data_IF_005093608371
#
_entry.id   IF_005093608371
#
_cell.length_a   1.000
_cell.length_b   1.000
_cell.length_c   1.000
_cell.angle_alpha   90.00
_cell.angle_beta   90.00
_cell.angle_gamma   90.00
#
_symmetry.space_group_name_H-M   'P 1'
#
loop_
_entity.id
_entity.type
_entity.pdbx_description
1 polymer ?
#
# COMPACT_ATOMS: atom_id res chain seq x y z
N UNK A 1 -5.81 5.11 -30.42
CA UNK A 1 -6.05 5.51 -29.15
C UNK A 1 -6.95 6.88 -28.83
N UNK A 2 -8.09 6.65 -28.58
CA UNK A 2 -9.58 7.80 -27.83
C UNK A 2 -8.44 9.24 -27.03
N UNK A 3 -8.31 10.26 -27.65
CA UNK A 3 -7.74 11.25 -27.08
C UNK A 3 -8.46 11.36 -25.83
N UNK A 4 -7.04 11.68 -24.72
CA UNK A 4 -8.23 12.13 -23.22
C UNK A 4 -8.29 13.38 -23.45
N UNK A 5 -9.61 14.22 -23.10
CA UNK A 5 -9.77 15.58 -23.06
C UNK A 5 -9.92 16.57 -21.91
N UNK A 6 -10.20 15.60 -20.90
CA UNK A 6 -9.72 15.94 -19.27
C UNK A 6 -8.64 15.71 -18.89
N UNK A 7 -7.92 16.43 -17.69
CA UNK A 7 -6.59 15.91 -16.47
C UNK A 7 -6.99 14.65 -16.43
N UNK A 8 -6.25 13.24 -16.37
CA UNK A 8 -6.13 11.91 -15.91
C UNK A 8 -5.27 12.53 -14.41
N UNK A 9 -5.10 13.26 -14.10
CA UNK A 9 -4.16 13.74 -12.66
C UNK A 9 -4.49 14.15 -12.27
N UNK A 10 -5.56 14.90 -11.84
CA UNK A 10 -6.40 16.13 -11.18
C UNK A 10 -5.99 16.36 -9.90
N UNK A 11 -5.18 15.37 -8.87
CA UNK A 11 -4.76 15.17 -7.88
C UNK A 11 -3.37 16.06 -8.08
N UNK A 12 -2.79 15.97 -9.16
CA UNK A 12 -0.96 16.12 -8.92
C UNK A 12 -0.31 16.81 -8.40
N UNK A 13 -0.97 18.30 -7.96
CA UNK A 13 -0.99 19.00 -7.00
C UNK A 13 -1.67 19.32 -6.22
N UNK A 14 -1.41 18.75 -4.82
CA UNK A 14 -2.40 19.06 -4.10
C UNK A 14 -1.90 19.78 -3.19
N UNK A 15 -2.92 20.60 -2.50
CA UNK A 15 -2.40 21.82 -1.50
C UNK A 15 -2.37 21.54 -0.14
N UNK A 16 -1.06 21.91 0.25
CA UNK A 16 -0.05 22.05 1.34
C UNK A 16 -0.32 22.76 2.47
N UNK A 17 -0.28 22.49 4.18
CA UNK A 17 -0.55 23.37 4.83
C UNK A 17 -1.27 22.22 6.09
N UNK A 18 -2.11 21.26 5.66
CA UNK A 18 -2.69 20.45 6.86
C UNK A 18 -1.92 19.22 7.31
N UNK A 19 -3.11 18.17 7.54
CA UNK A 19 -2.79 16.84 7.45
C UNK A 19 -2.46 15.97 6.66
N UNK A 20 -1.38 15.18 6.86
CA UNK A 20 -1.52 14.31 5.71
C UNK A 20 -2.50 13.40 5.38
N UNK A 21 -2.89 13.31 4.22
CA UNK A 21 -4.34 12.66 3.23
C UNK A 21 -3.45 11.61 2.10
N UNK A 22 -4.26 10.54 1.97
CA UNK A 22 -3.81 9.74 0.86
C UNK A 22 -3.82 10.49 -0.28
N UNK A 23 -4.98 11.46 -0.48
CA UNK A 23 -4.89 12.26 -1.69
C UNK A 23 -3.70 13.32 -1.85
N UNK A 24 -3.01 13.79 -0.72
CA UNK A 24 -1.79 14.21 -0.86
C UNK A 24 -0.71 13.68 -1.02
N UNK A 25 -0.78 12.25 -0.47
CA UNK A 25 0.10 11.34 -0.65
C UNK A 25 1.02 10.59 -1.58
N UNK A 26 -0.28 10.10 -2.50
CA UNK A 26 0.11 9.79 -3.88
C UNK A 26 0.74 10.86 -5.09
N UNK A 27 0.70 11.94 -4.98
CA UNK A 27 1.14 12.84 -5.90
C UNK A 27 2.47 13.36 -5.56
N UNK A 28 2.70 13.24 -4.20
CA UNK A 28 4.03 13.69 -3.78
C UNK A 28 5.06 12.21 -4.06
N UNK A 29 4.26 10.85 -3.53
CA UNK A 29 4.93 9.62 -3.66
C UNK A 29 5.23 9.16 -5.38
N UNK A 30 4.76 10.51 -6.36
CA UNK A 30 4.55 9.69 -7.62
C UNK A 30 6.16 10.97 -8.39
N UNK A 31 6.15 12.20 -7.66
CA UNK A 31 7.69 12.38 -7.37
C UNK A 31 8.93 11.96 -7.28
N UNK A 32 8.73 11.19 -6.35
CA UNK A 32 9.72 9.90 -5.94
C UNK A 32 10.42 9.26 -7.56
N UNK A 33 9.46 8.52 -8.44
CA UNK A 33 9.50 7.94 -9.13
C UNK A 33 10.70 8.69 -10.71
N UNK A 34 10.90 7.69 -10.70
CA UNK A 34 12.58 8.18 -12.04
C UNK A 34 12.37 7.54 -13.14
N UNK A 35 12.81 7.65 -14.44
CA UNK A 35 13.22 6.74 -15.57
C UNK A 35 13.88 5.79 -15.24
N UNK A 36 13.30 4.23 -15.43
CA UNK A 36 13.88 3.15 -15.07
C UNK A 36 13.61 2.48 -13.99
N UNK A 37 12.80 3.21 -13.19
CA UNK A 37 12.04 2.62 -11.81
C UNK A 37 11.15 1.17 -11.73
N UNK A 38 10.91 0.79 -11.44
CA UNK A 38 9.98 -0.47 -10.88
C UNK A 38 9.11 -0.41 -9.73
N UNK A 39 8.09 -0.01 -9.79
CA UNK A 39 6.75 -0.01 -8.69
C UNK A 39 5.97 -0.85 -8.21
N UNK A 40 6.15 -1.51 -7.11
CA UNK A 40 5.28 -2.92 -6.77
C UNK A 40 4.06 -2.41 -5.58
N UNK A 41 3.20 -1.93 -6.13
CA UNK A 41 2.16 -1.89 -4.68
C UNK A 41 1.58 -2.87 -4.63
N UNK A 42 1.05 -2.99 -3.02
CA UNK A 42 0.61 -4.27 -2.09
C UNK A 42 -1.36 -3.54 -2.61
N UNK A 43 -1.72 -5.09 -2.77
CA UNK A 43 -3.55 -5.02 -2.33
C UNK A 43 -3.69 -3.77 -1.37
N UNK A 44 -5.02 -3.44 -1.09
CA UNK A 44 -5.26 -2.15 -0.96
C UNK A 44 -4.77 -0.65 -1.46
N UNK A 45 -4.95 0.34 -0.58
CA UNK A 45 -4.77 1.83 -1.10
C UNK A 45 -3.55 1.70 -1.63
N UNK A 46 -2.13 1.14 -1.22
CA UNK A 46 -1.39 1.46 -2.37
C UNK A 46 -1.28 1.24 -3.89
N UNK A 47 -2.09 0.12 -4.03
CA UNK A 47 -2.41 -0.36 -5.36
C UNK A 47 -3.44 0.77 -6.25
N UNK A 48 -4.21 0.94 -5.23
CA UNK A 48 -5.25 1.92 -6.03
C UNK A 48 -4.94 3.43 -5.70
N UNK A 49 -4.07 3.86 -5.14
CA UNK A 49 -3.59 5.42 -5.25
C UNK A 49 -2.34 5.61 -6.15
N UNK A 50 -2.01 4.32 -6.07
CA UNK A 50 -0.50 4.67 -7.07
C UNK A 50 -1.37 4.77 -8.60
N UNK A 51 -2.14 4.14 -8.81
CA UNK A 51 -2.53 3.99 -10.24
C UNK A 51 -3.65 5.28 -10.56
N UNK A 52 -3.74 6.31 -9.72
CA UNK A 52 -4.39 7.68 -10.01
C UNK A 52 -2.95 8.45 -9.57
N UNK A 53 -1.80 8.50 -9.70
CA UNK A 53 -0.11 8.89 -9.67
C UNK A 53 0.43 8.92 -10.48
N UNK A 54 0.69 10.46 -11.06
CA UNK A 54 1.61 10.27 -12.31
C UNK A 54 3.24 10.01 -12.21
N UNK A 55 3.30 8.83 -12.47
CA UNK A 55 4.64 8.29 -12.71
C UNK A 55 5.31 8.63 -13.78
N UNK A 56 6.47 8.83 -13.31
CA UNK A 56 7.18 9.06 -14.71
C UNK A 56 7.51 8.23 -15.80
N UNK A 57 7.59 8.46 -17.08
CA UNK A 57 7.60 7.37 -18.30
C UNK A 57 8.93 6.66 -18.03
N UNK A 58 9.09 5.94 -18.35
CA UNK A 58 9.93 4.34 -18.19
C UNK A 58 9.82 3.74 -17.15
N UNK A 59 9.16 4.39 -15.91
CA UNK A 59 8.35 3.03 -14.79
C UNK A 59 8.09 1.74 -15.22
N UNK A 60 8.40 0.45 -14.17
CA UNK A 60 7.44 -0.14 -14.51
C UNK A 60 6.59 -0.23 -13.16
N UNK A 61 5.12 -0.94 -13.57
CA UNK A 61 4.23 -0.46 -12.27
C UNK A 61 3.84 -2.00 -12.02
N UNK A 62 3.53 -2.72 -10.83
CA UNK A 62 3.49 -3.96 -10.86
C UNK A 62 2.58 -3.91 -9.81
N UNK A 63 1.20 -4.70 -10.08
CA UNK A 63 0.32 -4.60 -9.14
C UNK A 63 -0.33 -5.70 -9.86
N UNK A 64 -0.96 -6.12 -8.24
CA UNK A 64 -2.32 -7.92 -8.32
C UNK A 64 -3.54 -7.63 -8.26
N UNK A 65 -4.32 -7.18 -9.23
CA UNK A 65 -5.45 -6.46 -9.06
C UNK A 65 -6.41 -7.71 -9.35
N UNK A 66 -6.02 -8.91 -9.75
CA UNK A 66 -6.95 -9.96 -10.51
C UNK A 66 -6.87 -11.05 -8.99
N UNK A 67 -5.99 -11.56 -8.53
CA UNK A 67 -6.03 -12.11 -7.50
C UNK A 67 -5.80 -11.50 -5.64
N UNK A 68 -5.45 -10.59 -5.75
CA UNK A 68 -5.87 -9.48 -4.57
C UNK A 68 -4.98 -10.02 -3.07
N UNK A 69 -3.77 -11.07 -3.42
CA UNK A 69 -3.48 -11.07 -2.21
C UNK A 69 -2.47 -10.66 -1.34
N UNK A 70 -2.73 -9.62 -0.65
CA UNK A 70 -2.17 -9.29 0.63
C UNK A 70 -0.80 -10.01 0.93
N UNK A 71 0.16 -8.78 0.85
CA UNK A 71 1.36 -9.46 1.10
C UNK A 71 2.41 -10.14 -0.09
N UNK A 72 1.54 -10.09 -1.29
CA UNK A 72 2.46 -10.77 -2.11
C UNK A 72 3.52 -10.05 -2.82
N UNK A 73 2.76 -8.22 -2.90
CA UNK A 73 4.07 -7.52 -3.15
C UNK A 73 5.26 -7.20 -2.54
N UNK A 74 5.52 -7.41 -1.40
CA UNK A 74 6.35 -8.10 -0.48
C UNK A 74 7.63 -8.97 -0.76
N UNK A 75 6.78 -10.06 -1.56
CA UNK A 75 7.80 -11.08 -2.35
C UNK A 75 7.84 -10.86 -3.13
N UNK A 76 7.02 -10.16 -4.43
CA UNK A 76 7.34 -10.03 -5.36
C UNK A 76 8.45 -8.79 -5.52
N UNK A 77 8.85 -8.00 -4.75
CA UNK A 77 10.18 -7.17 -4.75
C UNK A 77 11.00 -7.11 -4.34
N UNK A 78 11.32 -9.27 -3.43
CA UNK A 78 12.60 -9.51 -3.43
C UNK A 78 12.89 -10.10 -4.79
N UNK A 79 11.93 -10.55 -5.73
CA UNK A 79 12.09 -11.07 -7.17
C UNK A 79 12.65 -9.76 -8.16
N UNK A 80 11.93 -9.22 -8.10
CA UNK A 80 12.06 -7.64 -8.82
C UNK A 80 13.80 -7.13 -8.57
N UNK A 81 13.75 -7.30 -7.25
CA UNK A 81 15.26 -6.80 -6.68
C UNK A 81 16.27 -7.52 -7.11
N UNK A 82 16.49 -8.78 -7.06
CA UNK A 82 17.23 -9.47 -7.80
C UNK A 82 17.28 -9.19 -9.37
N UNK A 83 16.33 -9.12 -9.92
CA UNK A 83 16.41 -9.11 -11.15
C UNK A 83 17.08 -7.52 -11.79
N UNK A 84 17.02 -6.44 -10.66
CA UNK A 84 17.31 -5.13 -10.81
C UNK A 84 18.86 -5.19 -10.50
N UNK A 85 19.16 -6.12 -10.24
CA UNK A 85 20.83 -6.47 -9.97
C UNK A 85 21.42 -6.71 -11.23
N UNK A 86 21.02 -8.23 -11.42
CA UNK A 86 21.37 -8.89 -12.31
C UNK A 86 21.63 -8.32 -13.57
N UNK A 87 20.18 -8.23 -14.82
CA UNK A 87 20.53 -7.95 -16.29
C UNK A 87 18.88 -7.01 -16.66
N UNK A 88 18.56 -6.45 -15.68
CA UNK A 88 17.18 -5.23 -16.27
C UNK A 88 17.85 -4.29 -16.55
N UNK A 89 16.78 -3.51 -17.10
CA UNK A 89 16.78 -1.86 -17.98
C UNK A 89 16.38 -1.39 -17.03
N UNK A 90 15.47 -1.80 -15.36
CA UNK A 90 15.09 -1.08 -14.57
C UNK A 90 16.73 -0.67 -13.44
N UNK A 91 16.58 -0.01 -12.61
CA UNK A 91 17.88 0.55 -12.35
C UNK A 91 17.62 0.39 -10.27
N UNK A 92 16.06 0.74 -10.23
CA UNK A 92 15.92 0.93 -8.90
C UNK A 92 14.34 0.01 -8.43
N UNK A 93 14.14 -0.61 -7.33
CA UNK A 93 12.89 -1.12 -7.27
C UNK A 93 12.08 -0.29 -5.61
N UNK A 94 11.21 -0.07 -5.75
CA UNK A 94 10.27 1.00 -4.68
C UNK A 94 8.92 -0.22 -4.50
N UNK A 95 9.04 -0.69 -3.10
CA UNK A 95 7.83 -1.79 -3.07
C UNK A 95 6.88 -0.60 -2.25
N UNK A 96 5.61 -0.23 -1.96
CA UNK A 96 4.98 0.52 -1.64
C UNK A 96 3.30 -0.53 -1.29
N UNK A 97 3.37 -0.63 0.43
CA UNK A 97 2.33 -1.51 1.16
C UNK A 97 2.11 -0.93 2.40
N UNK A 98 0.84 -1.45 2.35
CA UNK A 98 0.28 -0.97 3.90
C UNK A 98 0.52 -2.07 4.89
N UNK A 99 1.12 -1.52 6.47
CA UNK A 99 1.16 -2.10 7.62
C UNK A 99 0.68 -3.67 7.22
N UNK A 100 -0.77 -3.81 7.53
CA UNK A 100 -1.27 -4.92 7.31
C UNK A 100 -0.70 -6.50 6.40
N UNK A 101 -0.62 -5.46 5.00
CA UNK A 101 -0.30 -6.23 3.86
C UNK A 101 1.41 -6.50 4.28
N UNK A 102 2.51 -5.61 4.92
CA UNK A 102 3.49 -5.86 5.22
C UNK A 102 3.74 -7.22 5.69
N UNK A 103 2.71 -7.28 7.61
CA UNK A 103 2.97 -8.16 8.12
C UNK A 103 2.82 -9.23 7.48
N UNK A 104 1.96 -10.16 7.09
CA UNK A 104 2.25 -11.00 6.04
C UNK A 104 3.65 -12.03 5.84
N UNK A 105 4.22 -11.30 5.16
CA UNK A 105 5.42 -11.24 4.67
C UNK A 105 6.53 -10.50 4.62
N UNK A 106 6.74 -9.82 5.85
CA UNK A 106 8.14 -8.85 6.07
C UNK A 106 9.55 -10.09 6.45
N UNK A 107 9.04 -11.19 6.63
CA UNK A 107 10.56 -11.36 6.94
C UNK A 107 11.27 -11.90 5.78
N UNK A 108 10.59 -12.10 3.97
CA UNK A 108 10.91 -12.20 3.05
C UNK A 108 11.99 -10.42 2.79
N UNK A 109 11.79 -9.84 3.27
CA UNK A 109 12.50 -8.30 3.08
C UNK A 109 14.02 -8.46 3.59
N UNK A 110 14.38 -10.08 4.39
CA UNK A 110 15.45 -10.45 4.67
C UNK A 110 16.49 -11.05 3.35
N UNK A 111 15.64 -10.99 2.43
CA UNK A 111 16.26 -11.53 1.02
C UNK A 111 17.02 -10.24 0.12
N UNK A 112 16.67 -8.85 0.14
CA UNK A 112 16.57 -7.54 -0.38
C UNK A 112 17.78 -6.98 0.89
N UNK A 113 18.81 -6.95 1.56
CA UNK A 113 19.88 -6.35 2.36
C UNK A 113 20.57 -5.52 1.29
N UNK A 114 21.03 -6.00 0.04
CA UNK A 114 22.28 -5.72 -0.79
C UNK A 114 21.64 -5.08 -1.72
N UNK A 115 20.76 -4.94 -2.07
CA UNK A 115 19.52 -3.72 -3.04
C UNK A 115 19.59 -2.81 -2.23
N UNK A 116 19.26 -1.51 -3.41
CA UNK A 116 18.68 -0.68 -3.36
C UNK A 116 17.02 -0.37 -3.40
N UNK A 117 16.34 -0.65 -1.87
CA UNK A 117 15.11 -0.47 -1.59
C UNK A 117 14.70 0.17 -1.11
N UNK A 118 13.49 0.90 -1.57
CA UNK A 118 12.95 1.81 -0.62
C UNK A 118 11.24 1.13 -0.69
N UNK A 119 11.55 1.01 0.98
CA UNK A 119 9.95 0.70 1.32
C UNK A 119 9.39 1.62 1.87
N UNK A 120 8.08 1.69 1.08
CA UNK A 120 7.43 2.75 1.71
C UNK A 120 6.48 1.71 2.55
N UNK A 121 6.03 1.89 3.91
CA UNK A 121 5.22 1.79 4.87
C UNK A 121 4.40 2.61 4.59
N UNK A 122 2.52 2.87 4.25
CA UNK A 122 1.90 3.74 4.31
C UNK A 122 1.08 3.00 5.90
N UNK A 123 1.37 3.12 6.79
CA UNK A 123 0.45 3.49 8.27
C UNK A 123 -1.55 3.76 7.74
N UNK A 124 -1.95 2.68 7.61
CA UNK A 124 -3.07 2.82 8.30
C UNK A 124 -2.67 3.77 10.02
N UNK A 125 -3.12 4.36 10.01
CA UNK A 125 -3.07 5.56 11.31
C UNK A 125 -3.81 5.31 12.60
N UNK A 126 -3.65 5.34 13.28
CA UNK A 126 -4.07 5.47 14.86
C UNK A 126 -5.42 5.83 14.86
N UNK A 127 -6.37 5.44 14.85
CA UNK A 127 -7.36 5.19 15.63
C UNK A 127 -7.26 5.37 17.02
N UNK A 128 -7.64 6.22 18.29
CA UNK A 128 -7.18 6.15 19.56
C UNK A 128 -7.45 4.66 20.44
N UNK A 129 -7.70 3.57 19.29
CA UNK A 129 -7.61 2.14 19.95
C UNK A 129 -7.61 1.40 18.61
N UNK A 130 -6.28 0.95 17.72
CA UNK A 130 -6.00 0.02 17.32
C UNK A 130 -5.82 0.17 15.49
N UNK A 131 -4.90 0.56 14.46
CA UNK A 131 -4.40 0.45 13.25
C UNK A 131 -4.80 -0.39 12.66
N UNK A 132 -5.59 -0.56 11.56
CA UNK A 132 -6.12 -1.62 11.03
C UNK A 132 -6.49 -1.72 9.31
N UNK A 133 -7.00 -3.04 8.76
CA UNK A 133 -6.64 -2.38 7.22
C UNK A 133 -8.01 -1.97 6.64
N UNK A 134 -7.64 -0.61 6.25
CA UNK A 134 -8.29 0.59 5.71
C UNK A 134 -9.24 0.17 4.89
N UNK A 135 -8.69 -0.61 3.76
CA UNK A 135 -10.11 -1.06 2.52
C UNK A 135 -11.12 -2.37 3.24
N UNK A 136 -10.81 -2.93 4.31
CA UNK A 136 -11.47 -3.99 4.98
C UNK A 136 -12.62 -3.09 5.90
N UNK A 137 -12.08 -2.03 6.76
CA UNK A 137 -12.78 -1.40 7.09
C UNK A 137 -13.96 -0.32 6.57
N UNK A 138 -13.54 0.09 5.24
CA UNK A 138 -14.31 0.16 4.42
C UNK A 138 -15.15 -0.15 3.76
N UNK A 139 -15.11 -1.84 3.59
CA UNK A 139 -16.03 -3.00 3.07
C UNK A 139 -16.90 -3.19 4.32
N UNK A 140 -15.99 -4.13 5.12
CA UNK A 140 -17.38 -4.50 6.05
C UNK A 140 -16.68 -4.39 7.42
N UNK A 141 -17.60 -4.30 8.62
CA UNK A 141 -17.22 -3.59 9.95
C UNK A 141 -16.38 -2.80 10.00
N UNK A 142 -16.36 -1.74 9.80
CA UNK A 142 -15.07 -0.56 10.33
C UNK A 142 -14.90 -0.76 11.46
N UNK A 143 -15.38 -0.93 12.41
CA UNK A 143 -14.66 -1.00 13.95
C UNK A 143 -14.36 -2.22 14.36
N UNK A 144 -14.89 -3.78 13.49
CA UNK A 144 -14.62 -5.23 13.50
C UNK A 144 -13.30 -5.17 14.13
N UNK A 145 -13.08 -5.79 15.22
CA UNK A 145 -12.14 -6.63 16.09
C UNK A 145 -10.64 -7.48 14.80
N UNK A 146 -11.72 -7.89 13.81
CA UNK A 146 -11.01 -8.75 12.83
C UNK A 146 -10.11 -7.58 11.86
N UNK A 147 -10.49 -6.59 11.77
CA UNK A 147 -9.83 -5.54 10.66
C UNK A 147 -8.36 -4.91 11.85
N UNK A 148 -8.21 -5.43 13.21
CA UNK A 148 -6.96 -4.85 14.08
C UNK A 148 -5.81 -5.26 13.75
N UNK A 149 -4.99 -5.27 13.40
CA UNK A 149 -3.37 -5.91 13.96
C UNK A 149 -2.75 -5.02 14.93
N UNK A 150 -1.83 -5.56 15.51
CA UNK A 150 -0.37 -5.38 16.37
C UNK A 150 0.34 -3.85 15.66
N UNK A 151 0.81 -2.87 16.50
CA UNK A 151 1.52 -1.82 15.55
C UNK A 151 3.17 -2.52 15.82
N UNK A 152 3.40 -2.78 14.99
CA UNK A 152 5.07 -2.48 14.63
C UNK A 152 6.39 -1.45 14.87
N UNK A 153 7.02 -1.93 15.61
CA UNK A 153 8.12 -1.03 15.75
C UNK A 153 9.24 -0.98 14.63
N UNK A 154 8.74 -0.59 13.15
CA UNK A 154 9.14 -0.18 11.81
C UNK A 154 10.90 0.22 11.90
N UNK A 155 11.20 1.42 12.88
CA UNK A 155 12.47 1.32 12.97
C UNK A 155 13.18 0.40 13.71
N UNK A 156 12.89 -0.24 14.58
CA UNK A 156 13.56 -1.43 14.80
C UNK A 156 13.30 -3.15 14.24
N UNK A 157 12.16 -3.35 13.57
CA UNK A 157 12.69 -4.19 12.00
C UNK A 157 13.50 -3.56 10.97
N UNK A 158 13.88 -2.71 10.77
CA UNK A 158 14.64 -1.74 9.88
C UNK A 158 16.35 -2.33 10.06
N UNK A 159 16.26 -2.54 11.59
CA UNK A 159 17.55 -2.86 12.37
C UNK A 159 17.54 -4.33 12.50
N UNK A 160 16.42 -4.81 12.91
CA UNK A 160 16.70 -6.70 13.12
C UNK A 160 16.91 -7.09 12.05
N UNK A 161 16.10 -7.22 10.65
CA UNK A 161 16.22 -7.79 9.44
C UNK A 161 17.70 -6.84 8.46
N UNK A 162 18.02 -5.73 8.55
CA UNK A 162 19.25 -5.01 8.34
C UNK A 162 20.62 -5.56 9.10
N UNK A 163 20.48 -6.43 9.86
CA UNK A 163 21.23 -6.52 10.69
C UNK A 163 22.90 -6.61 9.75
N UNK A 164 23.70 -6.42 10.07
CA UNK A 164 25.14 -6.73 9.10
C UNK A 164 25.17 -5.61 7.92
N UNK A 165 24.13 -4.78 7.32
CA UNK A 165 23.87 -3.76 6.16
C UNK A 165 23.25 -2.31 7.05
N UNK A 166 23.81 -1.10 5.95
CA UNK A 166 23.26 0.15 6.70
C UNK A 166 21.91 -0.01 6.23
N UNK A 167 21.56 0.33 7.46
CA UNK A 167 19.62 0.54 7.23
C UNK A 167 19.23 1.92 7.62
N UNK A 168 18.49 2.27 7.24
CA UNK A 168 17.76 3.84 7.13
C UNK A 168 16.44 3.63 7.53
N UNK A 169 16.01 4.40 8.00
CA UNK A 169 14.46 4.59 8.71
C UNK A 169 14.26 6.42 8.48
N UNK A 170 13.35 6.96 8.13
CA UNK A 170 12.65 7.66 7.66
C UNK A 170 10.83 7.89 8.52
N UNK A 171 10.64 8.91 8.87
CA UNK A 171 9.29 8.89 9.19
C UNK A 171 8.27 10.00 8.96
N UNK A 172 7.00 10.22 8.36
CA UNK A 172 5.93 11.53 8.03
C UNK A 172 5.29 11.04 9.49
N UNK A 173 4.70 12.18 9.69
CA UNK A 173 3.60 11.82 11.31
C UNK A 173 2.44 12.14 10.29
N UNK A 174 1.61 13.45 11.02
CA UNK A 174 0.77 13.49 10.41
C UNK A 174 0.26 14.42 9.73
N UNK A 175 1.63 15.33 9.23
CA UNK A 175 1.58 16.77 8.20
C UNK A 175 2.26 16.70 7.20
N UNK A 176 1.26 16.92 6.15
CA UNK A 176 2.06 17.52 4.77
C UNK A 176 3.80 17.64 4.85
N UNK A 177 3.89 18.80 5.67
CA UNK A 177 5.39 19.02 5.60
C UNK A 177 6.41 18.22 5.50
N UNK A 178 5.82 17.45 6.60
CA UNK A 178 6.80 16.11 7.18
C UNK A 178 6.81 15.33 6.16
N UNK A 179 6.03 14.95 5.29
CA UNK A 179 6.06 14.11 3.98
C UNK A 179 7.22 15.25 2.83
N UNK A 180 6.92 16.43 2.87
CA UNK A 180 7.80 16.89 1.99
C UNK A 180 9.11 17.24 2.42
N UNK A 181 9.32 17.55 4.01
CA UNK A 181 10.78 17.31 4.33
C UNK A 181 11.57 15.79 3.77
N UNK A 182 10.56 14.50 4.71
CA UNK A 182 11.82 13.61 3.79
C UNK A 182 11.66 13.54 2.67
N UNK A 183 10.88 13.83 1.72
CA UNK A 183 10.59 13.67 0.08
C UNK A 183 11.96 14.81 -0.22
N UNK A 184 12.08 15.72 0.72
CA UNK A 184 13.31 16.80 0.08
C UNK A 184 14.53 15.78 0.46
N UNK A 185 14.61 15.07 1.34
CA UNK A 185 16.32 14.07 1.82
C UNK A 185 16.87 13.57 0.51
N UNK A 186 17.60 13.70 -0.48
CA UNK A 186 18.16 13.20 -1.19
C UNK A 186 18.72 11.65 -0.85
N UNK A 187 19.39 11.41 0.50
CA UNK A 187 19.22 10.56 1.07
C UNK A 187 17.98 9.21 1.33
N UNK A 188 17.06 9.38 1.07
CA UNK A 188 15.28 8.49 1.45
C UNK A 188 15.74 7.99 0.42
N UNK A 189 16.00 8.67 -1.11
CA UNK A 189 15.55 7.93 -2.14
C UNK A 189 16.80 7.34 -3.15
N UNK A 190 18.67 7.46 -2.40
CA UNK A 190 19.27 7.44 -2.82
C UNK A 190 20.74 6.50 -2.02
N UNK A 191 21.50 5.97 -2.97
CA UNK A 191 22.75 5.42 -1.81
C UNK A 191 22.62 3.44 -1.91
N UNK A 192 23.30 2.95 -1.59
CA UNK A 192 23.53 1.43 -1.60
C UNK A 192 23.02 1.07 0.23
N UNK A 193 21.74 1.06 0.68
CA UNK A 193 21.48 0.73 1.90
C UNK A 193 19.87 0.47 1.92
N UNK A 194 19.53 -0.74 2.79
CA UNK A 194 18.11 -1.05 3.00
C UNK A 194 17.25 0.64 3.66
N UNK A 195 16.32 0.83 3.62
CA UNK A 195 15.27 1.61 3.43
C UNK A 195 13.93 1.55 3.39
N UNK A 196 13.58 2.39 4.88
CA UNK A 196 11.97 2.37 5.50
C UNK A 196 11.52 3.87 5.57
N UNK A 197 10.64 4.21 4.76
CA UNK A 197 9.54 5.23 4.77
C UNK A 197 8.50 4.81 5.92
N UNK A 198 8.09 5.35 6.91
CA UNK A 198 7.15 5.03 7.16
C UNK A 198 5.60 6.39 7.25
N UNK A 199 4.66 6.42 7.07
CA UNK A 199 3.51 7.47 6.70
C UNK A 199 2.93 7.37 7.21
N UNK A 200 2.51 8.25 8.20
CA UNK A 200 1.27 8.26 9.45
C UNK A 200 -0.35 8.70 8.84
N UNK A 201 -0.96 7.75 8.06
CA UNK A 201 -2.41 7.84 7.76
C UNK A 201 -3.34 8.73 8.21
N UNK A 202 -4.87 8.70 8.18
CA UNK A 202 -6.00 8.62 9.25
C UNK A 202 -6.52 7.23 9.29
N UNK A 203 -6.88 6.52 9.75
CA UNK A 203 -7.29 5.01 9.76
C UNK A 203 -8.56 5.27 9.01
N UNK A 204 -9.51 6.22 8.56
CA UNK A 204 -10.81 5.62 7.47
C UNK A 204 -9.92 7.08 6.58
N UNK A 205 -8.95 7.10 6.38
CA UNK A 205 -8.64 7.88 4.98
C UNK A 205 -7.96 6.63 3.61
N UNK A 206 -9.18 7.13 2.74
CA UNK A 206 -9.04 5.97 1.86
C UNK A 206 -8.71 6.87 0.43
N UNK A 207 -8.06 6.66 -0.77
CA UNK A 207 -8.13 6.64 -2.10
C UNK A 207 -10.04 6.90 -2.80
N UNK A 208 -10.53 7.91 -3.90
CA UNK A 208 -11.87 7.79 -4.00
C UNK A 208 -11.98 6.91 -4.74
N UNK A 209 -10.86 5.81 -5.78
CA UNK A 209 -11.43 4.66 -6.31
C UNK A 209 -11.54 3.90 -5.17
N UNK A 210 -10.75 3.91 -4.11
CA UNK A 210 -11.23 2.67 -3.10
C UNK A 210 -12.06 2.94 -2.57
N UNK A 211 -12.61 3.92 -2.33
CA UNK A 211 -13.82 4.12 -1.66
C UNK A 211 -15.21 3.19 -2.46
N UNK A 212 -15.61 3.83 -3.76
CA UNK A 212 -16.37 3.39 -4.58
C UNK A 212 -16.11 2.09 -4.67
N UNK A 213 -15.04 1.34 -5.46
CA UNK A 213 -14.90 -0.41 -5.14
C UNK A 213 -15.30 -0.78 -4.25
N UNK A 214 -14.84 -0.55 -2.89
CA UNK A 214 -15.34 -0.79 -1.47
C UNK A 214 -16.79 -0.72 -1.29
N UNK A 215 -17.35 0.24 -1.88
CA UNK A 215 -18.88 0.47 -1.57
C UNK A 215 -19.74 -0.82 -2.72
N UNK A 216 -19.32 -0.53 -4.07
CA UNK A 216 -19.62 -1.88 -4.93
C UNK A 216 -19.63 -2.82 -4.74
N UNK A 217 -18.38 -3.67 -3.87
CA UNK A 217 -18.16 -4.64 -3.45
C UNK A 217 -18.77 -5.16 -2.50
N UNK A 218 -18.69 -4.45 -1.15
CA UNK A 218 -19.93 -4.55 -0.12
C UNK A 218 -21.40 -4.77 -0.74
N UNK A 219 -22.14 -4.09 -1.41
CA UNK A 219 -23.59 -4.01 -2.06
C UNK A 219 -23.44 -5.72 -2.83
N UNK A 220 -22.61 -5.66 -3.37
CA UNK A 220 -22.92 -7.40 -4.55
C UNK A 220 -22.47 -8.61 -3.30
N UNK A 221 -21.94 -8.44 -2.23
CA UNK A 221 -21.88 -9.53 -1.29
C UNK A 221 -22.87 -9.64 0.03
N UNK A 222 -23.26 -8.46 -0.20
CA UNK A 222 -24.81 -8.01 1.03
C UNK A 222 -26.26 -8.86 -0.24
N UNK A 223 -25.89 -8.37 -1.45
CA UNK A 223 -27.06 -9.08 -1.99
C UNK A 223 -26.73 -10.40 -2.22
N UNK A 224 -25.59 -11.05 -2.06
CA UNK A 224 -25.80 -12.56 -2.45
C UNK A 224 -25.75 -12.90 -1.08
N UNK A 225 -25.57 -12.67 0.15
CA UNK A 225 -25.68 -13.08 1.35
C UNK A 225 -26.98 -13.21 2.09
N UNK A 226 -27.88 -12.19 1.07
CA UNK A 226 -29.56 -12.25 1.12
C UNK A 226 -30.34 -13.27 0.25
N UNK A 227 -29.15 -13.31 -0.55
CA UNK A 227 -30.29 -14.31 -2.08
C UNK A 227 -30.07 -15.82 -1.89
N UNK A 228 -29.28 -15.67 -1.04
CA UNK A 228 -28.59 -17.63 -0.76
C UNK A 228 -30.13 -18.31 -0.22
N UNK A 229 -31.20 -17.43 0.46
CA UNK A 229 -31.70 -17.75 1.30
C UNK A 229 -33.66 -18.19 0.46
N UNK A 230 -33.37 -17.47 -1.01
CA UNK A 230 -34.59 -17.77 -1.79
C UNK A 230 -34.55 -18.98 -2.60
N UNK A 231 -33.53 -19.52 -2.52
CA UNK A 231 -33.62 -20.88 -3.00
C UNK A 231 -33.49 -22.39 -2.37
N UNK A 232 -33.88 -22.37 -1.22
CA UNK A 232 -34.52 -23.35 -0.83
C UNK A 232 -36.14 -23.32 -0.55
N UNK A 233 -36.38 -24.51 -1.76
CA UNK A 233 -37.58 -24.81 -1.29
C UNK A 233 -37.64 -26.12 -1.60
N UNK A 234 -38.30 -26.97 -0.15
CA UNK A 234 -38.81 -28.20 0.14
C UNK A 234 -37.84 -29.91 -0.40
N UNK A 235 -37.49 -30.67 1.03
CA UNK A 235 -37.40 -31.82 1.05
C UNK A 235 -37.31 -32.08 2.73
N UNK A 236 -38.55 -32.61 3.24
CA UNK A 236 -38.23 -33.57 3.67
C UNK A 236 -37.92 -33.43 5.38
N UNK A 237 -38.65 -33.85 6.27
CA UNK A 237 -39.39 -33.72 7.81
C UNK A 237 -38.40 -34.97 8.62
N UNK A 238 -37.70 -34.78 9.55
CA UNK A 238 -37.69 -35.50 10.51
C UNK A 238 -36.82 -35.18 11.64
N UNK A 239 -37.07 -34.15 12.81
CA UNK A 239 -37.43 -34.59 13.71
C UNK A 239 -36.60 -35.77 14.97
N UNK A 240 -35.86 -35.31 15.32
CA UNK A 240 -35.57 -35.75 16.93
C UNK A 240 -34.97 -35.43 18.19
N UNK A 241 -34.56 -34.78 18.96
CA UNK A 241 -33.90 -34.94 20.08
C UNK A 241 -32.49 -33.80 19.71
#
# INVERSE_FOLDING_TARGET
MQKVDWDPYPLNNPEKGGHLTQSYLWPTHAKFSRSGDSVVGATGTSAYGLAEAKLLSGTLYIIQILFGSIGYATGMAVGVFRSVKEKSHYKRCILVTGEGAACTSQKSLTLTFDTASVLLITPEASCSNNDGYTTECRTHGGDADYNKFSYLNNNALAVAFGAGYPAKYWKSEWTTWELDAVSADKNCLNGACFRFLQQKLSCFDAPANVRLVAAAVAAFNERRSHGTVLNGRLGGAAMMR
#
